data_IF_792567068788
#
_entry.id   IF_792567068788
#
_cell.length_a   1.000
_cell.length_b   1.000
_cell.length_c   1.000
_cell.angle_alpha   90.00
_cell.angle_beta   90.00
_cell.angle_gamma   90.00
#
_symmetry.space_group_name_H-M   'P 1'
#
loop_
_entity.id
_entity.type
_entity.pdbx_description
1 polymer ?
#
# COMPACT_ATOMS: atom_id res chain seq x y z
N UNK A 1 -29.46 -5.62 9.85
CA UNK A 1 -29.12 -5.15 8.69
C UNK A 1 -28.80 -5.90 7.63
N UNK A 2 -29.46 -5.71 6.26
CA UNK A 2 -29.06 -6.00 5.06
C UNK A 2 -27.51 -5.76 4.58
N UNK A 3 -26.76 -6.42 4.27
CA UNK A 3 -25.39 -6.69 4.04
C UNK A 3 -25.24 -5.88 2.77
N UNK A 4 -24.68 -4.54 2.65
CA UNK A 4 -24.67 -4.01 1.60
C UNK A 4 -23.54 -4.54 0.27
N UNK A 5 -24.14 -4.50 -0.96
CA UNK A 5 -23.14 -5.02 -2.02
C UNK A 5 -22.58 -3.77 -2.70
N UNK A 6 -20.85 -4.18 -2.85
CA UNK A 6 -20.39 -3.17 -2.96
C UNK A 6 -20.72 -3.05 -4.82
N UNK A 7 -20.39 -1.68 -5.43
CA UNK A 7 -20.73 -2.06 -6.76
C UNK A 7 -19.16 -1.32 -7.93
N UNK A 8 -19.44 -1.75 -9.02
CA UNK A 8 -17.86 -2.00 -9.74
C UNK A 8 -18.54 -0.76 -10.96
N UNK A 9 -17.69 -0.18 -10.90
CA UNK A 9 -17.63 1.10 -11.93
C UNK A 9 -16.76 0.84 -13.20
N UNK A 10 -18.03 0.58 -14.23
CA UNK A 10 -17.67 0.21 -15.46
C UNK A 10 -18.00 0.73 -16.55
N UNK A 11 -17.12 1.12 -18.10
CA UNK A 11 -17.81 1.52 -18.96
C UNK A 11 -18.93 3.18 -18.71
N UNK A 12 -18.37 3.53 -17.74
CA UNK A 12 -19.04 4.80 -17.38
C UNK A 12 -20.32 4.67 -16.19
N UNK A 13 -20.19 3.82 -15.94
CA UNK A 13 -21.31 3.04 -15.26
C UNK A 13 -20.95 2.69 -13.81
N UNK A 14 -22.31 2.38 -13.15
CA UNK A 14 -22.51 1.97 -11.43
C UNK A 14 -22.65 0.49 -11.91
N UNK A 15 -22.13 -0.43 -11.85
CA UNK A 15 -22.54 -1.82 -12.25
C UNK A 15 -22.92 -3.11 -10.79
N UNK A 16 -23.83 -3.18 -11.03
CA UNK A 16 -24.09 -4.50 -9.68
C UNK A 16 -23.09 -5.88 -9.83
N UNK A 17 -22.85 -6.46 -9.04
CA UNK A 17 -22.31 -7.95 -9.79
C UNK A 17 -23.57 -8.86 -9.82
N UNK A 18 -23.44 -9.96 -11.06
CA UNK A 18 -24.32 -10.40 -11.45
C UNK A 18 -24.93 -11.78 -10.32
N UNK A 19 -23.98 -12.02 -9.40
CA UNK A 19 -23.92 -12.63 -8.00
C UNK A 19 -23.34 -12.52 -6.58
N UNK A 20 -23.83 -13.36 -6.00
CA UNK A 20 -23.29 -13.03 -4.54
C UNK A 20 -21.86 -13.00 -4.28
N UNK A 21 -21.40 -12.46 -3.66
CA UNK A 21 -19.71 -12.33 -3.65
C UNK A 21 -18.93 -12.33 -2.34
N UNK A 22 -17.98 -12.31 -2.13
CA UNK A 22 -16.75 -12.60 -1.04
C UNK A 22 -17.83 -11.15 0.24
N UNK A 23 -17.82 -11.67 1.07
CA UNK A 23 -18.51 -11.29 2.71
C UNK A 23 -17.08 -10.52 3.23
N UNK A 24 -17.23 -9.22 3.65
CA UNK A 24 -16.49 -8.25 4.00
C UNK A 24 -16.71 -8.11 5.46
N UNK A 25 -15.67 -7.75 6.13
CA UNK A 25 -16.05 -7.69 7.67
C UNK A 25 -15.52 -6.41 8.46
N UNK A 26 -16.09 -5.77 9.47
CA UNK A 26 -15.74 -5.28 10.27
C UNK A 26 -14.71 -5.95 11.26
N UNK A 27 -13.50 -5.15 10.78
CA UNK A 27 -12.24 -5.40 11.74
C UNK A 27 -12.07 -5.92 13.05
N UNK A 28 -12.95 -4.59 13.73
CA UNK A 28 -12.87 -4.49 15.03
C UNK A 28 -13.98 -5.71 15.89
N UNK A 29 -14.84 -5.90 14.89
CA UNK A 29 -16.44 -6.76 15.80
C UNK A 29 -16.39 -8.25 15.23
N UNK A 30 -15.80 -8.13 13.70
CA UNK A 30 -15.95 -9.27 13.25
C UNK A 30 -17.19 -9.50 12.64
N UNK A 31 -18.06 -8.37 12.39
CA UNK A 31 -19.52 -8.01 12.10
C UNK A 31 -19.35 -8.26 9.92
N UNK A 32 -20.35 -8.96 9.33
CA UNK A 32 -20.59 -8.69 8.12
C UNK A 32 -20.80 -7.60 7.79
N UNK A 33 -20.40 -6.85 7.06
CA UNK A 33 -20.31 -5.40 6.40
C UNK A 33 -20.66 -5.04 5.34
N UNK A 34 -20.39 -5.59 4.43
CA UNK A 34 -20.47 -5.36 3.37
C UNK A 34 -20.77 -7.02 2.12
N UNK A 35 -20.57 -6.75 0.89
CA UNK A 35 -20.37 -8.23 0.01
C UNK A 35 -19.54 -7.76 -1.41
N UNK A 36 -18.58 -8.25 -1.81
CA UNK A 36 -17.79 -7.95 -2.88
C UNK A 36 -17.91 -8.66 -4.21
N UNK A 37 -17.79 -8.30 -5.13
CA UNK A 37 -18.00 -8.99 -6.46
C UNK A 37 -17.63 -8.27 -7.61
N UNK A 38 -16.88 -9.13 -8.68
CA UNK A 38 -17.26 -8.36 -10.32
C UNK A 38 -17.66 -9.44 -10.99
N UNK A 39 -18.49 -10.83 -10.68
CA UNK A 39 -19.20 -11.36 -11.52
C UNK A 39 -19.58 -10.48 -12.86
N UNK A 40 -19.85 -11.17 -13.85
CA UNK A 40 -20.61 -10.37 -14.89
C UNK A 40 -19.89 -8.94 -15.47
N UNK A 41 -18.70 -8.58 -14.89
CA UNK A 41 -18.29 -7.62 -15.44
C UNK A 41 -17.38 -8.64 -16.86
N UNK A 42 -17.37 -7.64 -18.08
CA UNK A 42 -16.42 -7.77 -19.33
C UNK A 42 -14.91 -6.95 -19.09
N UNK A 43 -13.90 -7.92 -19.01
CA UNK A 43 -12.99 -6.87 -18.53
C UNK A 43 -12.15 -6.53 -20.02
N UNK A 44 -12.27 -7.31 -21.16
CA UNK A 44 -12.14 -6.50 -22.47
C UNK A 44 -12.58 -5.44 -22.85
N UNK A 45 -13.90 -5.27 -22.60
CA UNK A 45 -14.99 -4.21 -22.82
C UNK A 45 -14.20 -2.83 -21.88
N UNK A 46 -14.30 -3.11 -20.70
CA UNK A 46 -13.83 -2.59 -19.77
C UNK A 46 -12.28 -1.61 -20.30
N UNK A 47 -11.47 -2.69 -20.71
CA UNK A 47 -9.96 -2.16 -21.54
C UNK A 47 -10.35 -1.17 -22.51
N UNK A 48 -10.83 -1.72 -23.49
CA UNK A 48 -11.41 -1.22 -24.52
C UNK A 48 -11.94 0.46 -24.28
N UNK A 49 -12.67 0.59 -23.54
CA UNK A 49 -13.53 1.34 -23.35
C UNK A 49 -12.40 2.34 -22.54
N UNK A 50 -11.61 2.42 -21.94
CA UNK A 50 -10.56 3.01 -21.51
C UNK A 50 -9.19 3.53 -22.46
N UNK A 51 -9.43 2.36 -23.59
CA UNK A 51 -8.47 3.03 -24.92
C UNK A 51 -9.43 3.74 -25.85
N UNK A 52 -10.56 3.72 -25.84
CA UNK A 52 -11.11 4.53 -27.05
C UNK A 52 -11.65 5.58 -26.00
N UNK A 53 -11.98 5.52 -25.18
CA UNK A 53 -12.58 6.64 -24.67
C UNK A 53 -11.73 7.43 -23.30
N UNK A 54 -11.64 7.35 -22.70
CA UNK A 54 -10.38 7.90 -21.54
C UNK A 54 -9.23 8.10 -22.10
N UNK A 55 -8.38 7.27 -22.71
CA UNK A 55 -7.35 7.67 -23.43
C UNK A 55 -7.65 8.52 -24.29
N UNK A 56 -7.91 8.88 -25.25
CA UNK A 56 -8.32 10.30 -25.95
C UNK A 56 -8.49 11.34 -25.42
N UNK A 57 -9.29 11.47 -24.64
CA UNK A 57 -10.29 12.45 -23.29
C UNK A 57 -8.68 13.25 -22.70
N UNK A 58 -8.11 12.33 -22.29
CA UNK A 58 -6.66 12.74 -21.45
C UNK A 58 -5.99 13.55 -21.75
N UNK A 59 -5.34 12.82 -22.87
CA UNK A 59 -4.01 12.97 -23.74
C UNK A 59 -4.22 14.47 -25.02
N UNK A 60 -5.58 14.26 -24.64
CA UNK A 60 -6.04 15.98 -25.45
C UNK A 60 -5.45 17.04 -24.37
N UNK A 61 -5.57 16.94 -23.10
CA UNK A 61 -5.48 17.69 -22.25
C UNK A 61 -3.46 18.41 -22.33
N UNK A 62 -2.97 19.16 -21.91
CA UNK A 62 -2.36 19.95 -21.62
C UNK A 62 -1.64 19.64 -20.01
N UNK A 63 -0.17 18.93 -19.95
CA UNK A 63 0.13 19.16 -18.35
C UNK A 63 -0.24 20.23 -17.12
N UNK A 64 -0.49 21.21 -18.06
CA UNK A 64 -0.71 22.10 -17.01
C UNK A 64 -2.40 22.02 -16.63
N UNK A 65 -3.22 21.99 -17.57
CA UNK A 65 -4.64 20.93 -17.24
C UNK A 65 -4.72 20.28 -16.50
N UNK A 66 -3.94 19.21 -17.34
CA UNK A 66 -4.19 17.76 -15.80
C UNK A 66 -3.89 17.92 -14.58
N UNK A 67 -2.59 19.02 -14.23
CA UNK A 67 -2.10 19.55 -13.19
C UNK A 67 -3.15 20.12 -12.43
N UNK A 68 -3.92 20.77 -13.39
CA UNK A 68 -5.16 21.55 -12.20
C UNK A 68 -6.52 20.76 -12.04
N UNK A 69 -6.53 19.42 -13.31
CA UNK A 69 -7.78 18.60 -12.76
C UNK A 69 -7.21 17.95 -11.30
N UNK A 70 -5.65 17.54 -11.52
CA UNK A 70 -6.03 17.02 -10.30
C UNK A 70 -5.84 17.63 -8.76
N UNK A 71 -5.47 18.85 -9.31
CA UNK A 71 -5.31 20.08 -7.84
C UNK A 71 -7.30 20.12 -7.62
N UNK A 72 -7.98 20.14 -8.13
CA UNK A 72 -9.34 20.25 -8.12
C UNK A 72 -9.83 19.36 -7.49
N UNK A 73 -9.41 17.80 -8.07
CA UNK A 73 -10.07 16.75 -7.32
C UNK A 73 -9.23 16.83 -5.76
N UNK A 74 -7.71 16.99 -5.75
CA UNK A 74 -7.74 16.90 -4.31
C UNK A 74 -8.18 17.78 -3.17
N UNK A 75 -8.93 19.33 -3.71
CA UNK A 75 -9.11 19.86 -2.88
C UNK A 75 -10.86 19.63 -2.59
N UNK A 76 -11.48 18.97 -3.50
CA UNK A 76 -13.14 17.94 -3.15
C UNK A 76 -12.85 17.22 -2.71
N UNK A 77 -11.81 16.27 -2.59
CA UNK A 77 -11.48 15.26 -1.52
C UNK A 77 -11.13 15.38 -0.19
N UNK A 78 -11.01 16.45 0.00
CA UNK A 78 -10.01 16.54 1.25
C UNK A 78 -11.46 17.75 1.99
N UNK A 79 -12.14 18.01 1.38
CA UNK A 79 -13.14 18.92 1.66
C UNK A 79 -14.40 17.56 2.25
N UNK A 80 -14.02 16.27 2.10
CA UNK A 80 -15.24 15.18 2.18
C UNK A 80 -14.25 14.14 3.40
N UNK A 81 -13.34 14.25 3.60
CA UNK A 81 -11.81 13.67 3.96
C UNK A 81 -12.83 12.99 5.57
N UNK A 82 -14.02 13.57 6.38
CA UNK A 82 -14.61 13.20 7.61
C UNK A 82 -15.18 12.30 7.59
N UNK A 83 -15.88 11.82 6.53
CA UNK A 83 -17.01 10.78 5.48
C UNK A 83 -15.83 9.60 5.70
N UNK A 84 -15.24 10.25 4.68
CA UNK A 84 -13.82 9.10 4.71
C UNK A 84 -13.03 7.62 6.20
N UNK A 85 -13.16 9.26 6.72
CA UNK A 85 -12.59 8.08 8.31
C UNK A 85 -13.46 7.70 9.09
N UNK A 86 -14.88 8.08 8.99
CA UNK A 86 -15.76 7.06 9.22
C UNK A 86 -15.89 5.42 8.89
N UNK A 87 -15.51 5.74 7.56
CA UNK A 87 -15.54 4.37 6.97
C UNK A 87 -14.03 3.63 7.09
N UNK A 88 -12.71 4.48 7.18
CA UNK A 88 -11.55 4.10 7.11
C UNK A 88 -11.67 3.31 8.64
N UNK A 89 -12.41 3.33 9.66
CA UNK A 89 -12.62 2.95 11.33
C UNK A 89 -13.08 1.40 10.94
N UNK A 90 -13.51 0.79 10.17
CA UNK A 90 -14.11 -0.20 9.64
C UNK A 90 -12.96 -1.00 9.95
N UNK A 91 -12.12 -0.95 8.76
CA UNK A 91 -10.66 -1.33 8.67
C UNK A 91 -9.85 -1.67 9.70
N UNK A 92 -10.12 -1.18 11.04
CA UNK A 92 -9.43 -1.40 11.95
C UNK A 92 -8.48 -0.58 12.27
N UNK A 93 -8.29 0.93 11.68
CA UNK A 93 -7.43 2.23 11.62
C UNK A 93 -7.65 2.97 12.60
N UNK A 94 -6.96 3.01 13.24
CA UNK A 94 -7.04 4.54 14.59
C UNK A 94 -7.08 5.47 13.69
N UNK A 95 -7.33 6.71 14.60
CA UNK A 95 -7.89 8.60 13.65
C UNK A 95 -6.39 8.53 13.07
N UNK A 96 -4.98 8.19 13.19
CA UNK A 96 -4.23 8.34 13.03
C UNK A 96 -3.47 7.90 12.19
N UNK A 97 -3.53 6.26 12.04
CA UNK A 97 -3.51 5.73 10.90
C UNK A 97 -4.24 6.09 9.45
N UNK A 98 -5.95 6.34 9.72
CA UNK A 98 -6.73 7.29 8.78
C UNK A 98 -6.28 8.36 8.26
N UNK A 99 -5.18 9.05 8.99
CA UNK A 99 -5.19 10.17 8.81
C UNK A 99 -4.00 10.61 7.72
N UNK A 100 -3.05 8.90 7.81
CA UNK A 100 -1.63 8.78 6.84
C UNK A 100 -2.80 7.73 5.00
N UNK A 101 -3.31 7.54 5.41
CA UNK A 101 -3.83 6.69 4.53
C UNK A 101 -4.92 7.64 3.42
N UNK A 102 -5.37 8.84 4.23
CA UNK A 102 -6.79 9.14 3.55
C UNK A 102 -5.89 10.74 3.14
N UNK A 103 -5.54 11.15 4.15
CA UNK A 103 -4.61 12.85 3.93
C UNK A 103 -3.46 12.52 3.37
N UNK A 104 -2.74 11.43 3.41
CA UNK A 104 -1.72 11.42 2.67
C UNK A 104 -1.80 10.73 1.12
N UNK A 105 -2.74 10.48 0.91
CA UNK A 105 -3.20 9.83 -0.32
C UNK A 105 -3.95 10.81 -1.28
N UNK A 106 -4.47 11.66 -0.76
CA UNK A 106 -4.51 13.26 -0.79
C UNK A 106 -3.66 14.48 -1.35
N UNK A 107 -2.93 13.87 -0.38
CA UNK A 107 -1.20 14.69 -0.92
C UNK A 107 -0.87 14.24 -1.95
N UNK A 108 -1.02 13.11 -2.73
CA UNK A 108 0.02 12.80 -3.37
C UNK A 108 -0.97 13.56 -4.89
N UNK A 109 -2.02 13.20 -4.84
CA UNK A 109 -2.38 14.28 -6.28
C UNK A 109 -2.11 16.21 -5.83
N UNK A 110 -1.98 15.95 -4.42
CA UNK A 110 -1.38 17.48 -4.78
C UNK A 110 0.10 18.10 -4.74
N UNK A 111 1.01 16.56 -4.41
CA UNK A 111 2.06 16.39 -5.93
C UNK A 111 2.38 16.81 -6.83
N UNK A 112 1.53 15.53 -7.40
CA UNK A 112 1.70 15.75 -9.21
C UNK A 112 0.69 16.55 -9.71
N UNK A 113 0.00 17.58 -8.92
CA UNK A 113 -0.33 18.44 -9.14
C UNK A 113 0.40 19.68 -9.64
N UNK A 114 1.12 19.98 -8.68
CA UNK A 114 1.93 20.87 -8.57
C UNK A 114 3.83 20.36 -9.42
N UNK A 115 3.81 19.18 -9.84
CA UNK A 115 4.87 19.07 -11.11
C UNK A 115 4.24 19.74 -11.95
N UNK A 116 3.02 19.92 -12.83
CA UNK A 116 2.89 20.93 -13.67
C UNK A 116 4.06 22.20 -13.81
N UNK A 117 4.49 22.54 -13.37
CA UNK A 117 5.30 23.91 -12.75
C UNK A 117 6.52 23.40 -13.80
N UNK A 118 6.97 22.32 -13.84
CA UNK A 118 7.87 21.43 -14.61
C UNK A 118 7.94 20.86 -16.29
N UNK A 119 6.64 21.56 -16.81
CA UNK A 119 5.94 21.08 -17.97
C UNK A 119 5.88 21.89 -18.61
N UNK A 120 6.35 22.15 -20.28
CA UNK A 120 5.11 23.07 -20.87
C UNK A 120 3.89 23.16 -20.32
N UNK A 121 3.04 24.26 -21.10
CA UNK A 121 1.26 23.69 -21.32
C UNK A 121 1.37 23.19 -22.77
N UNK A 122 1.69 21.91 -23.12
CA UNK A 122 1.69 21.19 -23.77
C UNK A 122 1.67 20.25 -23.69
N UNK A 123 0.75 18.85 -24.52
CA UNK A 123 0.21 17.36 -24.27
C UNK A 123 1.26 16.96 -24.63
N UNK A 124 2.50 17.17 -24.66
CA UNK A 124 3.63 16.21 -24.87
C UNK A 124 5.01 17.18 -24.14
N UNK A 125 6.44 16.59 -24.23
CA UNK A 125 7.13 16.89 -23.45
C UNK A 125 8.73 16.76 -23.96
N UNK A 126 9.17 17.36 -24.70
CA UNK A 126 10.79 17.22 -25.82
C UNK A 126 11.93 17.89 -24.23
N UNK A 127 12.10 16.36 -24.32
CA UNK A 127 13.27 15.94 -22.88
C UNK A 127 14.42 16.13 -24.04
N UNK A 128 15.73 16.86 -22.95
CA UNK A 128 16.96 17.37 -23.05
C UNK A 128 16.64 17.95 -24.68
N UNK A 129 18.07 18.09 -24.91
CA UNK A 129 19.07 18.86 -26.24
C UNK A 129 18.80 17.91 -27.21
N UNK A 130 18.68 18.29 -28.87
CA UNK A 130 19.05 17.86 -29.61
C UNK A 130 20.33 16.87 -29.91
N UNK A 131 20.05 15.45 -29.90
CA UNK A 131 21.48 14.89 -30.43
C UNK A 131 21.91 15.09 -32.06
N UNK A 132 23.09 15.04 -31.75
CA UNK A 132 24.12 15.24 -33.31
C UNK A 132 23.99 14.06 -33.77
N UNK A 133 23.95 13.11 -34.55
CA UNK A 133 23.85 12.07 -35.13
C UNK A 133 24.78 11.94 -36.60
N UNK A 134 25.53 13.13 -36.61
CA UNK A 134 26.25 12.85 -37.96
C UNK A 134 27.09 13.98 -37.66
N UNK A 135 28.12 14.53 -38.76
CA UNK A 135 29.35 15.12 -38.31
C UNK A 135 28.83 16.39 -39.15
N UNK A 136 27.80 16.33 -39.50
CA UNK A 136 27.55 18.03 -40.60
C UNK A 136 25.92 18.25 -40.19
N UNK A 137 25.72 17.58 -39.03
CA UNK A 137 24.55 18.11 -38.25
C UNK A 137 23.02 17.56 -39.37
N UNK A 138 23.51 16.68 -40.41
CA UNK A 138 22.38 16.45 -41.39
C UNK A 138 21.41 15.64 -40.57
N UNK A 139 21.65 14.84 -39.40
CA UNK A 139 20.62 14.01 -38.91
C UNK A 139 20.82 14.48 -37.47
N UNK A 140 19.57 14.71 -37.12
CA UNK A 140 19.60 15.18 -34.96
C UNK A 140 18.13 14.20 -34.53
N UNK A 141 18.59 13.84 -33.66
CA UNK A 141 17.85 13.19 -32.98
C UNK A 141 16.55 14.01 -31.69
N UNK A 142 15.57 13.99 -31.09
CA UNK A 142 14.59 13.96 -30.19
C UNK A 142 14.06 13.16 -29.60
N UNK A 143 14.09 13.49 -28.22
CA UNK A 143 13.16 12.46 -27.31
C UNK A 143 11.68 13.58 -27.08
N UNK A 144 10.59 12.79 -27.47
CA UNK A 144 9.54 13.71 -27.16
C UNK A 144 8.69 12.17 -26.40
N UNK A 145 8.39 12.53 -25.12
CA UNK A 145 7.63 12.38 -24.29
C UNK A 145 6.10 12.26 -24.23
N UNK A 146 5.61 11.39 -24.78
CA UNK A 146 4.15 11.52 -25.20
C UNK A 146 3.14 10.81 -24.22
N UNK A 147 1.87 11.04 -23.62
CA UNK A 147 0.81 10.26 -23.12
C UNK A 147 1.41 8.60 -23.66
N UNK A 148 0.94 7.64 -23.12
CA UNK A 148 0.76 6.49 -23.90
C UNK A 148 -0.55 6.00 -24.23
N UNK A 149 -0.58 4.83 -25.03
CA UNK A 149 -2.29 5.10 -25.56
C UNK A 149 -3.03 3.83 -25.41
N UNK A 150 -2.64 3.47 -24.14
CA UNK A 150 -3.23 2.39 -23.13
C UNK A 150 -3.92 2.65 -22.03
N UNK A 151 -3.69 1.58 -21.01
CA UNK A 151 -4.57 2.10 -19.81
C UNK A 151 -3.58 0.91 -18.76
N UNK A 152 -3.72 1.84 -17.65
CA UNK A 152 -2.96 1.63 -16.21
C UNK A 152 -3.95 0.69 -15.78
N UNK A 153 -3.66 -0.40 -15.59
CA UNK A 153 -4.21 -1.31 -14.51
C UNK A 153 -3.53 -1.30 -12.92
N UNK A 154 -4.15 -1.24 -12.05
CA UNK A 154 -3.39 -0.72 -10.49
C UNK A 154 -4.50 -1.92 -9.65
N UNK A 155 -3.32 -3.10 -9.47
CA UNK A 155 -3.89 -3.52 -8.11
C UNK A 155 -3.00 -3.60 -7.07
N UNK A 156 -4.30 -3.17 -5.63
CA UNK A 156 -3.74 -2.38 -4.90
C UNK A 156 -3.56 -3.33 -3.68
N UNK A 157 -3.26 -3.13 -2.54
CA UNK A 157 -2.71 -3.61 -1.07
C UNK A 157 -3.98 -3.13 -0.46
N UNK A 158 -4.33 -3.99 0.63
CA UNK A 158 -5.55 -3.87 1.54
C UNK A 158 -5.13 -2.33 2.81
N UNK A 159 -3.74 -2.52 3.22
CA UNK A 159 -3.34 -1.72 4.12
C UNK A 159 -4.08 0.06 3.99
N UNK A 160 -3.73 0.66 2.96
CA UNK A 160 -4.18 2.15 2.41
C UNK A 160 -4.58 2.09 1.57
N UNK A 161 -5.88 1.61 1.53
CA UNK A 161 -6.83 1.23 0.12
C UNK A 161 -6.74 3.05 -0.28
N UNK A 162 -7.35 3.87 0.18
CA UNK A 162 -7.09 5.25 -0.06
C UNK A 162 -5.66 5.83 -0.59
N UNK A 163 -5.12 5.55 0.07
CA UNK A 163 -3.29 6.22 -0.62
C UNK A 163 -3.08 5.10 -1.50
N UNK A 164 -3.56 3.62 -1.96
CA UNK A 164 -2.54 2.88 -2.98
C UNK A 164 -3.86 3.47 -4.30
N UNK A 165 -4.64 3.89 -3.87
CA UNK A 165 -5.45 4.33 -5.00
C UNK A 165 -5.00 5.26 -5.99
N UNK A 166 -4.59 6.92 -4.64
CA UNK A 166 -4.54 7.94 -5.11
C UNK A 166 -3.24 8.24 -5.69
N UNK A 167 -2.27 7.28 -4.65
CA UNK A 167 -0.77 7.64 -5.69
C UNK A 167 -0.49 6.71 -7.23
N UNK A 168 -1.52 6.29 -7.18
CA UNK A 168 -1.25 5.36 -9.04
C UNK A 168 -1.94 6.51 -9.81
N UNK A 169 -3.30 6.62 -9.40
CA UNK A 169 -4.16 7.25 -10.28
C UNK A 169 -3.36 8.70 -10.54
N UNK A 170 -2.80 9.20 -9.69
CA UNK A 170 -2.15 10.58 -9.69
C UNK A 170 -1.05 10.74 -10.84
N UNK A 171 -0.34 9.61 -10.74
CA UNK A 171 0.85 9.47 -11.76
C UNK A 171 0.05 9.44 -13.32
N UNK A 172 -0.71 7.92 -13.35
CA UNK A 172 -0.94 7.84 -14.75
C UNK A 172 -2.33 8.74 -15.15
N UNK A 173 -2.56 9.63 -14.27
CA UNK A 173 -4.19 11.04 -14.80
C UNK A 173 -3.15 12.23 -15.23
N UNK A 174 -1.93 12.55 -14.71
CA UNK A 174 -0.96 13.60 -14.71
C UNK A 174 -0.27 13.08 -16.19
N UNK A 175 0.02 11.95 -16.05
CA UNK A 175 1.07 11.59 -17.87
C UNK A 175 0.05 11.44 -18.83
N UNK A 176 -1.48 11.44 -18.27
CA UNK A 176 -2.60 11.47 -19.37
C UNK A 176 -2.95 9.91 -19.80
N UNK A 177 -3.35 9.05 -19.11
CA UNK A 177 -2.68 7.84 -19.27
C UNK A 177 -4.68 7.33 -18.16
N UNK A 178 -5.94 6.85 -18.77
CA UNK A 178 -6.50 6.09 -17.99
C UNK A 178 -6.31 4.96 -17.33
N UNK A 179 -6.96 4.82 -16.17
CA UNK A 179 -6.90 3.78 -15.41
C UNK A 179 -8.19 2.38 -14.56
N UNK A 180 -8.05 1.72 -14.91
CA UNK A 180 -8.82 0.31 -14.18
C UNK A 180 -8.03 0.04 -12.66
N UNK A 181 -8.53 0.65 -11.27
CA UNK A 181 -8.56 0.58 -10.10
C UNK A 181 -8.71 -0.64 -9.28
N UNK A 182 -8.37 -1.92 -8.96
CA UNK A 182 -8.25 -2.76 -8.45
C UNK A 182 -7.89 -2.75 -6.91
N UNK A 183 -8.77 -2.43 -6.21
CA UNK A 183 -8.67 -2.30 -4.65
C UNK A 183 -8.39 -4.13 -3.98
N UNK A 184 -7.83 -4.46 -3.25
CA UNK A 184 -7.57 -5.57 -2.43
C UNK A 184 -9.05 -5.36 -1.69
N UNK A 185 -9.66 -7.15 -1.88
CA UNK A 185 -11.48 -6.71 -1.57
C UNK A 185 -11.64 -6.92 -0.08
N UNK A 186 -10.66 -7.42 0.77
CA UNK A 186 -11.36 -7.02 2.27
C UNK A 186 -11.18 -5.66 2.68
N UNK A 187 -10.67 -4.56 2.01
CA UNK A 187 -11.02 -2.96 2.28
C UNK A 187 -11.43 -2.41 1.09
N UNK A 188 -11.88 -3.38 0.06
CA UNK A 188 -12.71 -2.54 -1.03
C UNK A 188 -13.69 -1.75 -1.07
N UNK A 189 -14.19 -1.75 -0.02
CA UNK A 189 -15.32 -0.81 0.45
C UNK A 189 -15.14 0.68 0.48
N UNK A 190 -14.21 1.07 1.34
CA UNK A 190 -13.05 2.33 1.91
C UNK A 190 -12.91 2.83 0.52
N UNK A 191 -12.30 1.71 -0.56
CA UNK A 191 -11.72 2.66 -1.86
C UNK A 191 -13.12 2.97 -2.67
N UNK A 192 -14.27 1.97 -2.80
CA UNK A 192 -15.80 2.50 -3.28
C UNK A 192 -16.23 3.71 -3.18
N UNK A 193 -16.31 3.49 -1.82
CA UNK A 193 -16.27 5.24 -0.99
C UNK A 193 -16.22 6.70 -1.57
N UNK A 194 -14.30 6.84 -1.34
CA UNK A 194 -13.97 7.38 -2.23
C UNK A 194 -13.59 7.88 -3.62
N UNK A 195 -14.23 6.59 -4.57
CA UNK A 195 -14.17 6.63 -5.89
C UNK A 195 -15.40 6.82 -6.71
N UNK A 196 -16.71 6.42 -5.42
CA UNK A 196 -18.23 7.29 -5.84
C UNK A 196 -17.77 8.98 -5.82
N UNK A 197 -17.09 9.36 -4.69
CA UNK A 197 -16.61 10.96 -4.38
C UNK A 197 -15.69 11.26 -6.04
N UNK A 198 -15.28 10.79 -6.07
CA UNK A 198 -14.95 11.33 -7.83
C UNK A 198 -15.32 11.11 -8.75
N UNK A 199 -16.11 10.24 -9.08
CA UNK A 199 -17.03 9.86 -9.86
C UNK A 199 -18.19 11.28 -9.69
N UNK A 200 -18.45 11.45 -8.67
CA UNK A 200 -19.88 12.86 -8.61
C UNK A 200 -18.87 14.16 -8.16
N UNK A 201 -17.73 14.32 -8.11
CA UNK A 201 -17.17 15.55 -8.32
C UNK A 201 -17.38 15.99 -10.29
N UNK A 202 -17.77 15.34 -11.01
CA UNK A 202 -17.35 15.39 -12.32
C UNK A 202 -15.74 16.36 -12.75
N UNK A 203 -15.26 16.22 -12.30
CA UNK A 203 -13.81 16.58 -13.01
C UNK A 203 -13.29 16.11 -13.35
N UNK A 204 -12.88 14.66 -13.47
CA UNK A 204 -12.25 13.36 -14.33
C UNK A 204 -13.09 13.69 -15.96
N UNK A 205 -12.30 13.41 -16.75
CA UNK A 205 -13.06 13.74 -18.14
C UNK A 205 -13.82 11.70 -18.38
N UNK A 206 -14.73 11.84 -19.09
CA UNK A 206 -14.97 9.92 -19.30
C UNK A 206 -14.20 9.23 -19.61
N UNK A 207 -14.68 8.11 -19.13
CA UNK A 207 -13.83 6.91 -19.38
C UNK A 207 -11.97 7.18 -18.38
N UNK A 208 -11.84 8.52 -17.78
CA UNK A 208 -10.26 8.02 -17.23
C UNK A 208 -10.24 7.17 -15.97
N UNK A 209 -11.54 6.99 -15.25
CA UNK A 209 -11.19 5.61 -14.43
C UNK A 209 -12.22 4.90 -14.76
N UNK A 210 -11.51 3.41 -14.27
CA UNK A 210 -13.15 2.71 -13.93
C UNK A 210 -12.69 1.94 -12.36
N UNK A 211 -13.38 1.08 -11.60
CA UNK A 211 -13.02 -0.20 -10.24
C UNK A 211 -13.85 -0.98 -10.48
N UNK A 212 -12.81 -1.99 -10.13
CA UNK A 212 -13.29 -3.32 -9.62
C UNK A 212 -13.24 -3.66 -8.39
N UNK A 213 -14.17 -3.47 -7.36
CA UNK A 213 -14.33 -4.23 -5.97
C UNK A 213 -14.21 -5.73 -5.76
N UNK A 214 -14.25 -6.55 -6.69
CA UNK A 214 -14.22 -7.97 -6.66
C UNK A 214 -12.72 -8.81 -6.68
N UNK A 215 -12.81 -9.95 -7.86
CA UNK A 215 -11.81 -10.05 -8.30
C UNK A 215 -11.66 -9.79 -9.39
N UNK A 216 -9.88 -9.41 -9.79
CA UNK A 216 -9.58 -9.18 -11.57
C UNK A 216 -8.74 -10.22 -12.13
N UNK A 217 -9.34 -12.06 -11.75
CA UNK A 217 -8.57 -12.53 -12.26
C UNK A 217 -9.82 -12.81 -13.96
N UNK A 218 -8.36 -13.14 -14.83
CA UNK A 218 -8.22 -13.01 -16.04
C UNK A 218 -8.54 -11.43 -17.15
N UNK A 219 -8.31 -10.39 -16.23
CA UNK A 219 -7.86 -8.97 -16.88
C UNK A 219 -6.89 -9.00 -17.98
N UNK A 220 -5.56 -9.84 -17.14
CA UNK A 220 -4.76 -9.56 -17.88
C UNK A 220 -4.35 -10.08 -19.22
N UNK A 221 -5.12 -11.13 -19.08
CA UNK A 221 -5.34 -11.92 -20.81
C UNK A 221 -6.34 -10.25 -21.91
N UNK A 222 -6.28 -9.37 -21.40
CA UNK A 222 -6.60 -8.42 -22.46
C UNK A 222 -5.80 -7.28 -21.96
N UNK A 223 -4.28 -7.00 -21.99
CA UNK A 223 -3.55 -6.25 -21.72
C UNK A 223 -2.72 -6.10 -23.35
N UNK A 224 -2.22 -5.13 -23.55
CA UNK A 224 -1.44 -4.76 -25.04
C UNK A 224 -0.36 -3.87 -24.73
N UNK A 225 0.51 -4.14 -25.73
CA UNK A 225 1.89 -3.23 -25.23
C UNK A 225 1.90 -1.98 -25.00
N UNK A 226 0.59 -1.02 -24.93
CA UNK A 226 0.74 0.35 -24.34
C UNK A 226 0.21 0.50 -22.84
N UNK A 227 -0.51 -0.85 -22.86
CA UNK A 227 -0.58 -0.97 -21.02
C UNK A 227 0.58 -0.89 -20.55
N UNK A 228 0.30 -0.44 -19.09
CA UNK A 228 1.06 -0.27 -17.95
C UNK A 228 0.72 -1.35 -16.56
N UNK A 229 0.96 -2.29 -16.53
CA UNK A 229 0.32 -2.69 -14.88
C UNK A 229 1.17 -2.33 -13.62
N UNK A 230 0.47 -2.03 -12.78
CA UNK A 230 0.95 -1.62 -11.41
C UNK A 230 0.39 -2.65 -10.00
N UNK A 231 1.11 -3.63 -9.56
CA UNK A 231 1.31 -4.21 -8.13
C UNK A 231 1.26 -3.99 -6.95
N UNK A 232 0.72 -4.17 -5.93
CA UNK A 232 1.17 -3.86 -4.42
C UNK A 232 0.38 -4.92 -4.08
N UNK A 233 0.93 -5.71 -2.91
CA UNK A 233 0.95 -6.90 -2.51
C UNK A 233 1.85 -8.17 -1.72
N UNK A 234 1.97 -9.00 -1.91
CA UNK A 234 2.45 -10.10 -1.17
C UNK A 234 3.57 -10.93 -2.77
N UNK A 235 4.81 -10.96 -2.55
CA UNK A 235 5.58 -11.45 -3.11
C UNK A 235 5.57 -12.55 -4.32
N UNK A 236 4.71 -13.85 -3.26
CA UNK A 236 3.98 -14.52 -4.25
C UNK A 236 2.85 -14.39 -5.11
N UNK A 237 1.80 -13.49 -5.09
CA UNK A 237 1.10 -12.97 -5.75
C UNK A 237 1.44 -12.30 -6.75
N UNK A 238 2.37 -11.23 -6.69
CA UNK A 238 3.07 -10.47 -7.34
C UNK A 238 3.95 -11.32 -8.44
N UNK A 239 5.06 -12.25 -8.16
CA UNK A 239 5.68 -12.93 -8.90
C UNK A 239 4.27 -14.22 -10.15
N UNK A 240 3.23 -14.39 -9.29
CA UNK A 240 2.21 -15.00 -10.37
C UNK A 240 1.84 -14.56 -11.08
N UNK A 241 1.63 -12.82 -11.59
CA UNK A 241 0.70 -12.27 -11.92
C UNK A 241 2.29 -11.31 -13.08
N UNK A 242 3.05 -11.71 -12.33
CA UNK A 242 4.36 -10.83 -13.62
C UNK A 242 4.53 -12.17 -14.30
N UNK A 243 4.92 -13.22 -13.79
CA UNK A 243 4.87 -14.59 -15.02
C UNK A 243 3.41 -14.56 -16.18
N UNK A 244 3.00 -14.04 -16.02
CA UNK A 244 1.69 -13.72 -17.04
C UNK A 244 2.13 -13.87 -18.31
N UNK A 245 1.69 -14.81 -18.76
CA UNK A 245 2.09 -14.79 -20.63
C UNK A 245 2.11 -13.61 -21.24
N UNK A 246 0.86 -13.04 -21.37
CA UNK A 246 0.51 -12.19 -22.31
C UNK A 246 1.44 -10.83 -21.82
N UNK A 247 1.80 -10.68 -20.39
CA UNK A 247 2.52 -9.44 -20.47
C UNK A 247 3.90 -9.52 -21.05
N UNK A 248 4.50 -10.90 -20.94
CA UNK A 248 5.75 -11.11 -21.74
C UNK A 248 5.47 -11.01 -23.19
N UNK A 249 5.17 -11.56 -23.86
CA UNK A 249 4.19 -11.43 -25.22
C UNK A 249 3.72 -9.88 -26.16
N UNK A 250 3.43 -9.19 -24.94
CA UNK A 250 3.46 -7.49 -25.14
C UNK A 250 4.07 -6.52 -24.69
N UNK A 251 5.40 -7.23 -24.31
CA UNK A 251 6.26 -6.60 -23.03
C UNK A 251 5.55 -5.43 -22.44
N UNK A 252 4.37 -5.96 -21.91
CA UNK A 252 3.58 -4.95 -20.61
C UNK A 252 4.51 -4.13 -19.68
N UNK A 253 5.04 -3.25 -19.48
CA UNK A 253 5.29 -2.56 -17.84
C UNK A 253 4.96 -3.05 -17.12
N UNK A 254 5.74 -3.70 -16.02
CA UNK A 254 4.91 -4.31 -14.99
C UNK A 254 5.62 -3.83 -13.68
N UNK A 255 5.15 -3.12 -12.91
CA UNK A 255 5.77 -2.73 -11.60
C UNK A 255 5.16 -3.25 -10.76
N UNK A 256 6.30 -3.95 -9.74
CA UNK A 256 6.04 -4.45 -8.51
C UNK A 256 6.38 -4.43 -7.43
N UNK A 257 5.61 -3.96 -6.23
CA UNK A 257 6.20 -3.59 -4.94
C UNK A 257 5.29 -4.31 -4.11
N UNK A 258 5.92 -5.60 -3.61
CA UNK A 258 5.81 -6.67 -2.80
C UNK A 258 7.46 -7.07 -1.61
N UNK A 259 6.52 -7.48 -0.51
CA UNK A 259 6.75 -7.69 0.58
C UNK A 259 8.23 -6.64 0.86
N UNK A 260 8.63 -6.51 1.91
CA UNK A 260 9.37 -5.42 2.81
C UNK A 260 9.98 -6.22 4.44
N UNK A 261 11.67 -6.66 4.04
CA UNK A 261 12.18 -6.50 5.42
C UNK A 261 13.11 -5.31 5.48
N UNK A 262 12.62 -4.37 6.05
CA UNK A 262 13.45 -3.33 6.19
C UNK A 262 14.14 -3.10 7.69
N UNK A 263 15.30 -2.70 7.43
CA UNK A 263 16.26 -2.65 9.04
C UNK A 263 16.25 -1.48 9.45
N UNK A 264 16.43 -1.06 10.74
CA UNK A 264 16.79 -0.22 11.67
C UNK A 264 17.83 -0.60 12.10
N UNK A 265 18.81 0.04 11.97
CA UNK A 265 20.60 0.19 12.60
C UNK A 265 20.66 1.19 13.82
N UNK A 266 21.06 0.66 15.16
CA UNK A 266 21.50 1.59 16.21
C UNK A 266 23.23 1.14 15.82
N UNK A 267 24.09 2.62 15.73
CA UNK A 267 25.04 2.74 15.76
C UNK A 267 25.86 2.17 17.29
N UNK A 268 27.62 2.13 16.52
CA UNK A 268 28.01 1.15 17.87
C UNK A 268 28.74 2.07 19.06
N UNK A 269 28.32 3.40 18.50
CA UNK A 269 28.70 4.92 19.63
C UNK A 269 27.48 5.20 20.59
N UNK A 270 26.18 4.33 20.13
CA UNK A 270 24.84 4.67 21.01
C UNK A 270 25.23 4.30 22.61
N UNK A 271 24.52 5.42 23.33
CA UNK A 271 24.57 5.36 25.15
C UNK A 271 23.16 5.32 25.21
N UNK A 272 22.75 4.04 25.95
CA UNK A 272 21.49 3.95 26.58
C UNK A 272 21.12 4.97 27.53
N UNK A 273 20.16 5.55 27.05
CA UNK A 273 19.52 6.81 27.61
C UNK A 273 19.72 7.93 27.32
N UNK A 274 20.77 8.18 26.43
CA UNK A 274 20.71 9.46 25.32
C UNK A 274 19.69 9.24 24.33
N UNK A 275 19.46 10.50 24.22
CA UNK A 275 18.16 11.23 22.78
C UNK A 275 17.95 10.41 21.85
N UNK A 276 19.46 9.77 21.08
CA UNK A 276 19.63 9.16 20.01
C UNK A 276 18.87 7.79 20.24
N UNK A 277 19.32 7.27 21.85
CA UNK A 277 18.66 6.09 21.95
C UNK A 277 17.02 5.89 22.04
N UNK A 278 16.70 6.91 22.47
CA UNK A 278 14.78 7.42 23.11
C UNK A 278 14.60 7.20 21.71
N UNK A 279 15.17 7.83 20.81
CA UNK A 279 14.33 8.32 19.60
C UNK A 279 14.64 6.85 18.69
N UNK A 280 15.47 6.10 18.86
CA UNK A 280 15.54 5.00 18.19
C UNK A 280 14.02 3.97 18.56
N UNK A 281 14.68 3.99 20.08
CA UNK A 281 13.09 3.06 20.66
C UNK A 281 11.58 3.47 20.31
N UNK A 282 11.67 4.82 20.14
CA UNK A 282 10.53 5.29 19.48
C UNK A 282 9.88 5.09 18.38
N UNK A 283 11.10 5.31 17.37
CA UNK A 283 10.36 5.03 15.95
C UNK A 283 10.18 3.18 15.83
N UNK A 284 11.12 2.62 16.44
CA UNK A 284 10.85 0.69 16.31
C UNK A 284 9.39 0.73 16.48
N UNK A 285 9.20 1.25 17.71
CA UNK A 285 7.65 0.73 18.22
C UNK A 285 6.57 1.45 17.41
N UNK A 286 6.79 2.58 16.93
CA UNK A 286 6.15 3.59 16.00
C UNK A 286 6.12 2.53 15.11
N UNK A 287 6.59 2.26 14.09
CA UNK A 287 6.71 1.55 12.90
C UNK A 287 5.89 0.44 13.50
N UNK A 288 5.90 -0.28 14.73
CA UNK A 288 5.33 -1.45 14.81
C UNK A 288 3.92 -1.29 15.13
N UNK A 289 3.32 -0.52 15.42
CA UNK A 289 2.40 -0.34 15.87
C UNK A 289 1.36 0.80 14.90
N UNK A 290 1.93 1.56 14.32
CA UNK A 290 0.91 2.38 13.85
C UNK A 290 0.42 1.27 12.34
N UNK A 291 -0.95 1.43 12.06
CA UNK A 291 -1.98 0.32 11.25
C UNK A 291 -1.07 -0.64 11.47
N UNK A 292 -0.89 -1.25 13.25
CA UNK A 292 -1.24 -2.66 13.57
C UNK A 292 0.43 -3.20 13.00
N UNK A 293 1.33 -2.49 12.45
CA UNK A 293 2.53 -2.63 11.65
C UNK A 293 2.31 -3.01 10.52
N UNK A 294 1.11 -3.09 10.14
CA UNK A 294 0.73 -3.64 8.43
C UNK A 294 0.71 -2.43 7.59
N UNK A 295 2.35 -2.17 7.40
CA UNK A 295 3.24 -0.79 6.34
C UNK A 295 4.26 -1.74 5.82
N UNK A 296 4.15 -0.99 4.24
CA UNK A 296 5.62 -1.80 3.72
C UNK A 296 7.19 -0.94 4.20
N UNK A 297 6.83 0.25 5.38
CA UNK A 297 8.24 0.42 5.51
C UNK A 297 8.12 0.38 7.33
N UNK A 298 7.32 -0.49 7.79
CA UNK A 298 7.65 -1.11 9.19
C UNK A 298 8.69 -1.88 9.06
N UNK A 299 9.38 -1.79 10.40
CA UNK A 299 10.80 -1.69 10.78
C UNK A 299 10.47 -3.68 11.27
N UNK A 300 11.14 -4.11 10.50
CA UNK A 300 10.64 -5.98 10.70
C UNK A 300 12.13 -5.98 11.32
N UNK A 301 13.09 -5.81 11.11
CA UNK A 301 15.02 -5.93 11.67
C UNK A 301 15.40 -5.08 12.36
N UNK A 302 15.42 -5.28 13.59
CA UNK A 302 16.18 -4.16 14.70
C UNK A 302 17.52 -4.59 14.48
N UNK A 303 18.72 -4.16 14.26
CA UNK A 303 19.70 -4.49 14.32
C UNK A 303 20.78 -3.54 15.41
N UNK A 304 21.33 -3.97 16.07
CA UNK A 304 21.26 -3.48 18.07
C UNK A 304 23.43 -3.75 17.71
N UNK A 305 24.26 -2.90 18.54
CA UNK A 305 25.28 -3.68 19.02
C UNK A 305 25.13 -4.58 20.73
N UNK A 306 25.61 -5.73 20.20
CA UNK A 306 25.79 -6.69 21.36
C UNK A 306 25.39 -5.92 22.95
N UNK A 307 26.21 -5.09 22.98
CA UNK A 307 26.59 -5.26 24.76
C UNK A 307 25.48 -3.83 24.60
N UNK A 308 24.84 -3.56 24.10
CA UNK A 308 23.55 -3.05 24.48
C UNK A 308 22.15 -3.73 24.41
N UNK A 309 22.23 -4.70 23.65
CA UNK A 309 20.87 -5.26 23.62
C UNK A 309 20.18 -5.89 24.31
N UNK A 310 20.70 -6.00 25.49
CA UNK A 310 19.66 -5.78 26.52
C UNK A 310 19.01 -4.88 27.38
N UNK A 311 19.68 -3.54 27.25
CA UNK A 311 18.77 -2.30 27.29
C UNK A 311 17.91 -2.04 26.01
N UNK A 312 17.98 -2.21 24.75
CA UNK A 312 17.07 -2.28 23.94
C UNK A 312 16.17 -3.10 24.03
N UNK A 313 16.36 -4.25 24.40
CA UNK A 313 15.19 -5.21 24.69
C UNK A 313 14.47 -4.79 26.14
N UNK A 314 15.06 -4.26 27.42
CA UNK A 314 13.74 -3.56 28.29
C UNK A 314 13.18 -2.52 27.55
N UNK A 315 13.89 -1.50 26.94
CA UNK A 315 13.04 -0.07 26.53
C UNK A 315 12.26 -0.62 25.72
N UNK A 316 12.33 -1.57 24.81
CA UNK A 316 11.28 -2.00 23.70
C UNK A 316 10.22 -2.56 24.67
N UNK A 317 10.11 -3.73 25.23
CA UNK A 317 9.19 -4.27 25.96
C UNK A 317 8.08 -3.41 27.22
N UNK A 318 9.26 -2.36 27.77
CA UNK A 318 8.47 -1.64 28.25
C UNK A 318 7.51 -0.27 27.88
N UNK A 319 8.32 0.34 26.38
CA UNK A 319 7.38 0.79 25.50
C UNK A 319 6.23 0.14 24.67
N UNK A 320 6.26 -1.01 24.49
CA UNK A 320 5.23 -2.05 23.64
C UNK A 320 3.90 -2.28 25.11
N UNK A 321 4.36 -2.55 25.87
CA UNK A 321 3.45 -3.16 26.90
C UNK A 321 2.62 -1.59 27.68
N UNK A 322 2.69 -0.12 27.41
CA UNK A 322 2.22 0.96 27.30
C UNK A 322 1.22 0.91 26.07
N UNK A 323 1.45 0.20 25.29
CA UNK A 323 0.81 0.52 24.10
C UNK A 323 -1.01 -0.20 24.11
N UNK A 324 -1.88 0.55 24.30
CA UNK A 324 -3.33 0.27 24.52
C UNK A 324 -3.82 -0.48 23.05
N UNK A 325 -3.94 -1.70 22.90
CA UNK A 325 -4.84 -2.13 21.89
C UNK A 325 -6.40 -2.17 21.95
N UNK A 326 -6.98 -1.91 20.95
CA UNK A 326 -8.20 -2.21 21.26
C UNK A 326 -9.43 -1.61 20.00
N UNK A 327 -10.51 -1.17 20.22
CA UNK A 327 -11.53 -0.29 19.51
C UNK A 327 -11.00 1.55 19.21
N UNK A 328 -10.55 1.81 18.02
CA UNK A 328 -10.09 2.69 17.92
C UNK A 328 -11.04 3.68 18.16
N UNK A 329 -12.00 3.87 18.55
CA UNK A 329 -12.83 4.41 18.86
C UNK A 329 -13.23 4.97 20.34
N UNK A 330 -12.59 4.07 20.73
CA UNK A 330 -12.21 4.29 22.40
C UNK A 330 -11.12 5.26 23.35
N UNK A 331 -11.21 6.29 23.69
CA UNK A 331 -10.13 7.21 24.00
C UNK A 331 -8.67 6.63 24.66
N UNK A 332 -7.96 6.68 24.36
CA UNK A 332 -6.27 6.12 24.68
C UNK A 332 -5.79 5.28 23.74
N UNK A 333 -6.90 4.23 23.07
CA UNK A 333 -6.42 3.48 22.18
C UNK A 333 -5.32 3.71 21.11
N UNK A 334 -4.55 3.22 21.22
CA UNK A 334 -3.02 3.60 20.31
C UNK A 334 -2.88 2.75 19.06
N UNK A 335 -3.26 1.14 19.22
CA UNK A 335 -2.99 0.26 17.84
C UNK A 335 -4.42 -0.49 17.89
N UNK A 336 -5.34 -0.56 16.60
CA UNK A 336 -6.05 -1.11 16.32
C UNK A 336 -6.24 -2.30 16.01
N UNK A 337 -7.09 -3.43 15.54
CA UNK A 337 -7.05 -4.77 14.80
C UNK A 337 -6.23 -4.30 13.70
N UNK A 338 -5.53 -5.75 12.87
CA UNK A 338 -5.45 -6.20 11.63
C UNK A 338 -6.52 -6.19 10.60
N UNK A 339 -6.06 -5.85 9.30
CA UNK A 339 -7.55 -5.28 8.31
C UNK A 339 -8.64 -6.45 8.28
N UNK A 340 -8.12 -7.61 8.57
CA UNK A 340 -9.70 -8.52 8.65
C UNK A 340 -8.77 -10.00 10.13
N UNK A 341 -9.68 -11.31 9.96
CA UNK A 341 -9.43 -12.45 10.12
C UNK A 341 -8.68 -13.26 9.36
N UNK A 342 -8.60 -13.14 8.03
CA UNK A 342 -7.20 -13.45 7.18
C UNK A 342 -6.15 -13.31 7.89
N UNK A 343 -6.28 -11.74 7.51
CA UNK A 343 -4.81 -11.33 8.05
C UNK A 343 -3.96 -11.87 9.13
N UNK A 344 -4.97 -12.05 10.33
CA UNK A 344 -5.14 -11.92 11.55
C UNK A 344 -4.02 -13.35 11.62
N UNK A 345 -5.18 -14.52 10.66
CA UNK A 345 -4.21 -15.88 10.83
C UNK A 345 -2.66 -15.80 10.12
N UNK A 346 -2.96 -15.50 8.99
CA UNK A 346 -1.18 -15.23 8.35
C UNK A 346 -0.17 -14.45 8.87
N UNK A 347 -0.58 -13.42 9.95
CA UNK A 347 0.62 -13.14 10.74
C UNK A 347 0.81 -14.29 11.86
N UNK A 348 -0.49 -14.98 11.99
CA UNK A 348 0.19 -16.05 13.64
C UNK A 348 0.64 -17.04 12.38
N UNK A 349 0.29 -17.78 11.57
CA UNK A 349 1.10 -18.34 10.76
C UNK A 349 2.41 -18.18 10.29
N UNK A 350 2.93 -16.85 10.29
CA UNK A 350 4.62 -16.57 10.04
C UNK A 350 5.22 -16.12 11.68
N UNK A 351 4.38 -16.16 12.13
CA UNK A 351 5.04 -15.74 13.37
C UNK A 351 5.46 -17.76 14.51
N UNK A 352 4.41 -17.95 14.12
CA UNK A 352 4.72 -19.82 13.88
C UNK A 352 6.13 -20.10 13.23
N UNK A 353 6.13 -19.96 12.22
CA UNK A 353 7.14 -20.30 11.40
C UNK A 353 8.84 -19.24 12.03
N UNK A 354 8.72 -18.10 12.31
CA UNK A 354 9.88 -17.42 13.30
C UNK A 354 10.36 -17.93 14.13
N UNK A 355 9.24 -18.59 15.10
CA UNK A 355 9.38 -19.25 16.16
C UNK A 355 10.08 -20.44 16.58
N UNK A 356 10.44 -21.62 15.04
CA UNK A 356 11.26 -22.00 15.00
C UNK A 356 12.67 -22.34 15.13
N UNK A 357 13.43 -20.84 14.78
CA UNK A 357 14.50 -20.64 15.09
C UNK A 357 14.79 -19.08 15.82
N UNK A 358 14.06 -18.67 16.55
CA UNK A 358 14.31 -17.36 17.25
C UNK A 358 12.93 -17.14 18.69
N UNK A 359 13.55 -16.62 19.30
CA UNK A 359 12.51 -16.86 20.92
C UNK A 359 11.81 -15.50 20.82
N UNK A 360 10.55 -15.44 21.28
CA UNK A 360 9.50 -14.69 21.64
C UNK A 360 10.01 -14.07 22.83
N UNK A 361 10.49 -12.84 23.05
CA UNK A 361 10.94 -12.01 24.18
C UNK A 361 9.96 -10.67 24.93
N UNK A 362 9.01 -10.58 23.93
CA UNK A 362 8.05 -9.13 24.46
C UNK A 362 6.64 -9.87 23.38
N UNK A 363 5.70 -9.67 24.30
CA UNK A 363 4.62 -9.75 23.72
C UNK A 363 3.83 -11.38 23.94
N UNK A 364 2.36 -12.02 22.98
CA UNK A 364 2.13 -13.10 23.50
C UNK A 364 1.10 -13.01 22.43
N UNK A 365 1.09 -14.36 21.83
CA UNK A 365 -0.01 -14.56 20.78
C UNK A 365 -1.69 -14.77 21.45
N UNK A 366 -1.94 -15.19 22.92
CA UNK A 366 -3.11 -15.46 23.93
C UNK A 366 -3.07 -14.44 24.53
N UNK A 367 -2.53 -13.88 25.32
CA UNK A 367 -2.00 -12.94 26.56
C UNK A 367 -1.79 -11.64 26.14
N UNK A 368 -3.04 -11.41 26.14
CA UNK A 368 -2.98 -10.07 25.99
C UNK A 368 -4.07 -9.22 26.34
N UNK A 369 -4.81 -7.92 26.15
CA UNK A 369 -5.94 -7.10 26.54
C UNK A 369 -6.09 -6.33 25.71
N UNK A 370 -7.40 -6.27 25.12
CA UNK A 370 -8.33 -5.37 24.22
C UNK A 370 -9.22 -4.68 25.38
N UNK A 371 -8.62 -2.81 24.71
CA UNK A 371 -9.94 -2.49 25.60
C UNK A 371 -11.17 -1.95 24.49
N UNK A 372 -12.21 -1.91 24.97
CA UNK A 372 -13.39 -1.61 23.85
C UNK A 372 -14.18 -2.59 22.52
N UNK A 373 -13.29 -3.75 23.03
CA UNK A 373 -13.85 -4.65 22.12
C UNK A 373 -13.81 -5.88 22.51
N UNK A 374 -14.07 -6.92 21.87
CA UNK A 374 -14.02 -8.89 22.20
C UNK A 374 -12.97 -9.22 21.18
N UNK A 375 -11.29 -9.31 22.21
CA UNK A 375 -10.80 -9.92 21.27
C UNK A 375 -11.09 -10.94 20.21
N UNK A 376 -11.98 -12.14 20.98
CA UNK A 376 -12.19 -13.34 20.11
C UNK A 376 -12.93 -12.88 18.52
N UNK A 377 -13.53 -12.17 19.02
CA UNK A 377 -14.65 -11.57 17.71
C UNK A 377 -13.80 -10.33 16.06
N UNK A 378 -12.73 -9.67 16.93
CA UNK A 378 -12.12 -8.56 16.27
C UNK A 378 -10.73 -9.41 15.64
N UNK A 379 -10.14 -8.97 14.93
CA UNK A 379 -8.88 -9.06 13.87
C UNK A 379 -7.95 -8.84 14.83
N UNK A 380 -7.48 -8.96 15.86
CA UNK A 380 -6.28 -7.96 17.42
C UNK A 380 -5.52 -8.53 17.10
N UNK A 381 -4.35 -8.40 17.45
CA UNK A 381 -2.95 -9.31 17.93
C UNK A 381 -1.91 -8.24 18.53
N UNK A 382 -1.34 -8.83 19.33
CA UNK A 382 -0.18 -8.41 20.27
C UNK A 382 0.85 -7.91 19.85
N UNK A 383 1.58 -6.45 19.61
CA UNK A 383 3.13 -6.49 19.65
C UNK A 383 4.09 -7.83 20.02
N UNK A 384 4.85 -8.43 18.63
CA UNK A 384 5.73 -9.56 19.30
C UNK A 384 6.80 -8.91 18.74
N UNK A 385 7.61 -8.93 19.64
CA UNK A 385 9.56 -8.88 19.52
C UNK A 385 10.11 -10.37 19.31
N UNK A 386 10.90 -10.36 18.61
CA UNK A 386 12.02 -11.67 18.40
C UNK A 386 13.22 -11.77 18.85
N UNK A 387 13.79 -12.26 18.76
CA UNK A 387 15.07 -12.40 19.78
C UNK A 387 15.86 -13.16 18.71
N UNK A 388 16.69 -12.56 18.24
CA UNK A 388 17.52 -13.67 16.79
C UNK A 388 18.86 -13.98 17.72
N UNK A 389 19.95 -14.80 18.43
CA UNK A 389 21.07 -14.41 18.72
C UNK A 389 22.12 -14.95 18.01
N UNK A 390 21.84 -15.30 16.44
CA UNK A 390 22.99 -16.07 15.75
C UNK A 390 21.89 -15.49 14.30
N UNK A 391 22.09 -14.45 13.61
CA UNK A 391 21.49 -13.81 12.83
C UNK A 391 21.65 -14.01 11.58
N UNK A 392 22.96 -14.72 11.48
CA UNK A 392 23.88 -15.58 10.19
C UNK A 392 23.84 -16.92 9.90
N UNK A 393 23.08 -17.13 11.19
CA UNK A 393 22.54 -19.15 10.91
C UNK A 393 21.12 -18.95 10.98
N UNK A 394 20.34 -18.43 11.67
CA UNK A 394 19.03 -18.53 11.70
C UNK A 394 18.13 -17.60 10.69
N UNK A 395 17.90 -17.71 9.25
CA UNK A 395 18.06 -16.63 8.51
C UNK A 395 16.42 -16.42 8.44
N UNK A 396 15.71 -17.18 8.97
CA UNK A 396 14.02 -16.84 8.83
C UNK A 396 13.92 -15.35 8.89
N UNK A 397 14.47 -14.57 9.78
CA UNK A 397 13.88 -13.21 9.74
C UNK A 397 14.40 -11.93 9.07
N UNK A 398 15.21 -13.03 7.63
CA UNK A 398 15.65 -11.90 6.41
C UNK A 398 15.00 -12.89 5.21
N UNK A 399 13.79 -13.89 5.86
CA UNK A 399 12.80 -14.28 4.36
C UNK A 399 11.65 -14.02 4.62
N UNK A 400 11.10 -14.09 5.96
CA UNK A 400 9.29 -14.23 6.19
C UNK A 400 9.39 -12.65 6.94
N UNK A 401 8.54 -12.22 5.79
CA UNK A 401 7.34 -10.74 6.38
C UNK A 401 6.80 -11.72 7.06
N UNK A 402 6.41 -11.16 8.58
CA UNK A 402 4.89 -11.31 9.51
C UNK A 402 4.39 -9.85 9.12
N UNK A 403 3.57 -9.34 8.16
CA UNK A 403 2.72 -8.22 7.68
C UNK A 403 1.72 -8.11 9.14
N UNK A 404 2.55 -7.79 10.28
CA UNK A 404 1.84 -7.58 11.26
C UNK A 404 2.36 -6.49 12.08
N UNK A 405 2.18 -6.36 13.39
CA UNK A 405 3.33 -5.73 14.39
C UNK A 405 4.12 -6.66 15.51
N UNK A 406 4.79 -7.16 14.61
CA UNK A 406 6.06 -8.17 14.50
C UNK A 406 7.35 -7.47 14.03
N UNK A 407 8.00 -7.57 15.14
CA UNK A 407 9.87 -7.41 14.54
C UNK A 407 11.01 -8.41 15.15
N UNK A 408 12.07 -8.48 14.36
CA UNK A 408 12.98 -9.23 15.34
C UNK A 408 14.11 -8.54 15.97
N UNK A 409 14.41 -8.52 16.61
CA UNK A 409 15.66 -7.93 17.23
C UNK A 409 17.27 -8.84 17.09
N UNK A 410 17.93 -8.75 16.42
CA UNK A 410 19.11 -9.13 16.41
C UNK A 410 20.55 -8.33 16.78
N UNK A 411 21.99 -9.41 17.68
CA UNK A 411 23.29 -8.39 17.37
C UNK A 411 23.88 -8.19 16.64
N UNK A 412 24.86 -7.28 16.72
CA UNK A 412 25.95 -7.22 15.75
C UNK A 412 27.63 -7.03 16.81
N UNK A 413 28.30 -7.06 16.44
CA UNK A 413 29.96 -6.65 17.01
C UNK A 413 30.45 -5.92 16.32
N UNK A 414 30.49 -5.62 14.75
CA UNK A 414 31.27 -4.94 13.91
C UNK A 414 30.15 -4.18 13.06
N UNK A 415 30.48 -3.03 12.68
CA UNK A 415 29.62 -2.31 11.54
C UNK A 415 29.87 -2.97 9.97
N UNK A 416 30.81 -3.83 9.57
CA UNK A 416 30.98 -4.88 8.55
C UNK A 416 29.80 -5.71 8.91
N UNK A 417 29.64 -6.72 10.11
CA UNK A 417 28.53 -7.59 10.31
C UNK A 417 26.83 -6.97 10.57
N UNK A 418 26.94 -5.50 10.82
CA UNK A 418 25.62 -4.65 10.54
C UNK A 418 25.13 -4.14 9.00
N UNK A 419 26.38 -4.30 8.34
CA UNK A 419 26.19 -3.66 6.71
C UNK A 419 25.91 -5.21 6.42
N UNK A 420 26.05 -6.68 6.64
CA UNK A 420 26.10 -7.85 6.05
C UNK A 420 24.54 -8.41 6.36
N UNK A 421 24.51 -7.90 8.15
CA UNK A 421 23.21 -8.32 8.52
C UNK A 421 21.86 -7.03 7.26
N UNK A 422 22.32 -6.12 7.28
CA UNK A 422 20.93 -5.15 6.50
C UNK A 422 20.61 -5.97 4.76
N UNK A 423 22.04 -6.54 4.66
CA UNK A 423 21.92 -6.48 2.86
C UNK A 423 21.43 -8.27 3.17
N UNK A 424 21.50 -9.01 4.46
CA UNK A 424 20.48 -10.07 3.87
C UNK A 424 18.80 -10.25 3.59
N UNK A 425 18.20 -9.09 4.01
CA UNK A 425 17.18 -8.55 3.34
C UNK A 425 16.67 -8.55 2.09
N UNK A 426 18.25 -8.75 1.58
CA UNK A 426 17.53 -8.42 -0.78
C UNK A 426 17.06 -7.71 -1.05
N UNK A 427 17.82 -6.30 -0.37
CA UNK A 427 16.86 -4.40 -1.29
C UNK A 427 16.09 -4.45 -0.98
N UNK A 428 15.07 -5.40 0.30
CA UNK A 428 13.43 -5.42 0.55
C UNK A 428 13.61 -4.32 2.33
#
# INVERSE_FOLDING_TARGET
>A
MSIQVLQNYAEGKWVNAAASGETLYNAINGDPIYTASSEGLDFGSMMEYARKVGSPALRKLSFQQRGLMLKALAMYLNDRKDYFYTISALTGATKADSWVDIEGGIGNLFTYASMRRQFPDASFYVDGEAAKLSKENTFIGHHIMVPKEGVAIHINAFNFPVWGMLEKIAVNLFAGVPAIVKPATATSYLTEVVFKEIIASNILPEGSLQLICGSARGILDYVESQDVVTFTGSADTGKKLKAHPRLIEEAVPFNMEADSLNACVLGLDVVPGSATFDIFIKEVVREMTTKAGQKCTAIRRVIVPANVLEEVHIALGKRLASTIIGDPSVEGVRMGPLAGQAQREEVREKVAQLAKAQTIIVGSLDQFEVKGADKNKGAFFAPIVFLNEQPFQNIACHDIEAFGPVTTLMPYSTNDEAIQLVKMGKGS
#
